data_IF_503842319717
#
_entry.id   IF_503842319717
#
_cell.length_a   1.000
_cell.length_b   1.000
_cell.length_c   1.000
_cell.angle_alpha   90.00
_cell.angle_beta   90.00
_cell.angle_gamma   90.00
#
_symmetry.space_group_name_H-M   'P 1'
#
loop_
_entity.id
_entity.type
_entity.pdbx_description
1 polymer ?
#
# COMPACT_ATOMS: atom_id res chain seq x y z
N UNK A 1 0.27 -22.11 12.15
CA UNK A 1 0.90 -21.38 12.37
C UNK A 1 0.58 -21.28 13.90
N UNK A 2 2.11 -20.72 14.50
CA UNK A 2 1.71 -20.32 16.55
C UNK A 2 1.21 -18.82 16.30
N UNK A 3 0.52 -18.51 17.48
CA UNK A 3 0.46 -17.22 18.12
C UNK A 3 1.21 -16.24 17.61
N UNK A 4 2.50 -16.26 17.81
CA UNK A 4 3.95 -15.23 17.46
C UNK A 4 3.80 -15.17 15.80
N UNK A 5 3.64 -16.17 15.10
CA UNK A 5 3.58 -16.07 13.63
C UNK A 5 3.33 -14.80 13.11
N UNK A 6 1.38 -15.31 13.17
CA UNK A 6 0.28 -14.34 13.20
C UNK A 6 0.27 -12.54 13.59
N UNK A 7 0.70 -12.80 14.74
CA UNK A 7 1.48 -11.55 15.52
C UNK A 7 2.39 -10.78 14.16
N UNK A 8 2.97 -11.46 13.99
CA UNK A 8 4.22 -11.25 13.03
C UNK A 8 3.87 -10.67 11.86
N UNK A 9 2.27 -11.38 11.28
CA UNK A 9 2.04 -11.20 10.02
C UNK A 9 1.30 -9.99 10.09
N UNK A 10 0.54 -9.59 11.24
CA UNK A 10 -0.99 -8.88 11.16
C UNK A 10 0.24 -7.43 11.71
N UNK A 11 1.54 -7.40 12.18
CA UNK A 11 2.61 -6.17 12.43
C UNK A 11 2.82 -5.66 11.00
N UNK A 12 3.49 -6.76 10.04
CA UNK A 12 3.79 -6.65 8.37
C UNK A 12 2.45 -6.09 7.77
N UNK A 13 1.11 -6.50 7.85
CA UNK A 13 -0.11 -6.00 7.10
C UNK A 13 -0.13 -4.37 7.62
N UNK A 14 0.12 -4.32 8.33
CA UNK A 14 -0.29 -2.92 9.47
C UNK A 14 0.95 -2.24 9.23
N UNK A 15 1.84 -2.43 8.92
CA UNK A 15 3.42 -1.34 8.17
C UNK A 15 3.14 -1.36 6.32
N UNK A 16 2.55 -2.48 5.71
CA UNK A 16 1.79 -2.09 4.56
C UNK A 16 0.99 -1.52 4.38
N UNK A 17 0.28 -1.30 4.78
CA UNK A 17 -1.03 -0.56 4.77
C UNK A 17 -0.92 0.90 4.81
N UNK A 18 0.02 1.54 6.18
CA UNK A 18 0.69 2.76 6.17
C UNK A 18 1.44 3.21 4.97
N UNK A 19 2.11 2.31 3.99
CA UNK A 19 2.64 2.71 3.38
C UNK A 19 1.81 2.56 2.14
N UNK A 20 0.95 2.18 1.25
CA UNK A 20 0.14 2.08 1.01
C UNK A 20 -0.59 3.43 0.91
N UNK A 21 -1.51 3.73 2.44
CA UNK A 21 -1.82 5.15 2.73
C UNK A 21 -0.57 6.19 2.08
N UNK A 22 0.43 6.25 2.67
CA UNK A 22 1.34 7.47 1.83
C UNK A 22 1.47 7.75 0.70
N UNK A 23 1.26 6.51 -0.12
CA UNK A 23 1.29 6.40 -1.55
C UNK A 23 0.74 6.96 -2.22
N UNK A 24 -1.28 6.78 -1.60
CA UNK A 24 -2.02 7.52 -1.96
C UNK A 24 -2.09 8.74 -1.89
N UNK A 25 -1.42 9.31 -0.84
CA UNK A 25 -1.08 11.13 -0.55
C UNK A 25 -0.32 11.52 -1.60
N UNK A 26 1.02 10.93 -2.16
CA UNK A 26 1.49 11.36 -3.12
C UNK A 26 0.89 11.35 -4.40
N UNK A 27 -0.27 10.13 -4.98
CA UNK A 27 -1.20 10.29 -5.83
C UNK A 27 -1.99 11.35 -5.58
N UNK A 28 -2.50 11.52 -4.86
CA UNK A 28 -3.85 13.15 -4.21
C UNK A 28 -2.81 14.36 -4.88
N UNK A 29 -1.65 14.51 -3.83
CA UNK A 29 -0.88 15.94 -3.76
C UNK A 29 -0.55 15.97 -5.81
N UNK A 30 0.17 15.17 -6.36
CA UNK A 30 0.27 14.81 -7.77
C UNK A 30 -0.86 15.38 -8.36
N UNK A 31 -2.27 14.73 -8.22
CA UNK A 31 -3.34 15.12 -9.10
C UNK A 31 -4.30 16.39 -8.64
N UNK A 32 -3.66 17.17 -7.42
CA UNK A 32 -4.32 18.37 -7.10
C UNK A 32 -3.48 19.34 -7.19
N UNK A 33 -2.23 19.57 -6.89
CA UNK A 33 -0.94 20.44 -6.60
C UNK A 33 -0.44 20.64 -8.03
N UNK A 34 -0.06 19.67 -8.47
CA UNK A 34 1.50 19.40 -9.78
C UNK A 34 0.48 18.66 -11.21
N UNK A 35 -1.13 18.75 -11.43
CA UNK A 35 -1.73 18.29 -12.70
C UNK A 35 -0.93 18.48 -14.24
N UNK A 36 -1.26 19.96 -14.40
CA UNK A 36 -0.47 20.09 -15.17
C UNK A 36 0.78 19.98 -15.55
N UNK A 37 1.49 20.35 -14.62
CA UNK A 37 3.08 20.48 -14.85
C UNK A 37 3.28 18.63 -15.13
N UNK A 38 3.08 18.01 -14.29
CA UNK A 38 3.84 16.59 -13.94
C UNK A 38 2.85 15.19 -13.85
N UNK A 39 1.56 15.95 -15.42
CA UNK A 39 0.92 14.75 -15.11
C UNK A 39 1.49 13.14 -15.78
N UNK A 40 2.97 13.86 -16.73
CA UNK A 40 3.80 12.57 -16.89
C UNK A 40 3.80 11.63 -16.01
N UNK A 41 4.16 11.77 -15.18
CA UNK A 41 4.41 10.90 -13.55
C UNK A 41 3.23 9.95 -13.17
N UNK A 42 1.70 10.33 -13.72
CA UNK A 42 0.86 10.08 -13.15
C UNK A 42 0.35 8.42 -13.12
N UNK A 43 1.04 7.87 -14.74
CA UNK A 43 1.35 6.43 -14.87
C UNK A 43 2.25 5.78 -13.85
N UNK A 44 3.60 6.03 -13.51
CA UNK A 44 4.79 5.90 -12.41
C UNK A 44 4.07 5.63 -11.11
N UNK A 45 3.20 7.05 -10.32
CA UNK A 45 2.67 6.89 -9.32
C UNK A 45 1.90 6.40 -9.03
N UNK A 46 0.32 6.28 -9.99
CA UNK A 46 -0.36 5.17 -9.68
C UNK A 46 -0.22 3.49 -9.89
N UNK A 47 0.75 2.80 -10.47
CA UNK A 47 1.29 1.52 -10.30
C UNK A 47 1.66 1.52 -8.56
N UNK A 48 2.60 2.43 -8.47
CA UNK A 48 3.18 2.42 -7.05
C UNK A 48 2.69 2.38 -5.69
N UNK A 49 0.84 3.31 -6.19
CA UNK A 49 0.02 3.01 -5.44
C UNK A 49 -0.69 1.72 -5.17
N UNK A 50 -1.06 1.39 -6.64
CA UNK A 50 -1.46 -0.19 -7.00
C UNK A 50 -0.54 -1.35 -6.65
N UNK A 51 0.77 -1.30 -6.62
CA UNK A 51 1.90 -2.34 -6.06
C UNK A 51 1.71 -2.23 -4.34
N UNK A 52 1.89 -1.31 -3.85
CA UNK A 52 1.69 -1.09 -2.55
C UNK A 52 0.59 -1.63 -1.98
N UNK A 53 -0.57 -1.31 -2.44
CA UNK A 53 -1.93 -1.90 -2.24
C UNK A 53 -2.37 -3.25 -2.03
N UNK A 54 -1.09 -3.91 -3.69
CA UNK A 54 -1.60 -5.05 -3.69
C UNK A 54 -0.51 -5.94 -2.32
N UNK A 55 0.45 -5.07 -2.33
CA UNK A 55 1.21 -5.91 -0.91
C UNK A 55 1.10 -6.00 0.19
N UNK A 56 0.12 -4.70 0.46
CA UNK A 56 -0.72 -5.09 1.71
C UNK A 56 -2.38 -6.15 1.35
N UNK A 57 -2.78 -6.60 0.45
CA UNK A 57 -3.76 -7.14 0.09
C UNK A 57 -3.26 -8.70 0.03
N UNK A 58 -2.19 -9.15 -0.29
CA UNK A 58 -1.24 -10.32 -0.36
C UNK A 58 -1.17 -10.75 1.15
N UNK A 59 -0.46 -9.95 2.07
CA UNK A 59 -0.20 -9.88 3.79
C UNK A 59 -1.55 -9.60 4.10
N UNK A 60 -2.48 -9.21 4.36
CA UNK A 60 -3.81 -9.41 4.50
C UNK A 60 -4.35 -10.60 4.34
N UNK A 61 -4.40 -11.21 2.88
CA UNK A 61 -5.14 -12.40 3.31
C UNK A 61 -3.78 -13.57 3.74
N UNK A 62 -2.94 -13.48 4.21
CA UNK A 62 -2.32 -14.41 4.34
C UNK A 62 -2.43 -14.66 6.17
N UNK A 63 -2.64 -13.15 6.42
CA UNK A 63 -3.15 -12.86 8.11
C UNK A 63 -4.52 -14.00 8.20
N UNK A 64 -5.71 -13.73 7.25
CA UNK A 64 -6.87 -14.23 7.34
C UNK A 64 -6.91 -16.25 7.22
N UNK A 65 -6.10 -16.29 6.10
CA UNK A 65 -5.92 -17.82 6.00
C UNK A 65 -5.32 -18.24 7.44
N UNK A 66 -4.30 -17.68 7.92
CA UNK A 66 -3.68 -18.02 9.27
C UNK A 66 -4.46 -18.34 11.15
N UNK A 67 -5.84 -17.48 10.73
CA UNK A 67 -6.69 -17.52 11.79
C UNK A 67 -7.73 -18.59 11.78
#
# INVERSE_FOLDING_TARGET
MTTEDIKKLEKEAAKLKFIAGNKASELHDLVEDRLWSDFEEIPAVAEAVYNACRAWKDKFDEVNAAQ
#
